data_IF_567349674124
#
_entry.id   IF_567349674124
#
_cell.length_a   1.000
_cell.length_b   1.000
_cell.length_c   1.000
_cell.angle_alpha   90.00
_cell.angle_beta   90.00
_cell.angle_gamma   90.00
#
_symmetry.space_group_name_H-M   'P 1'
#
loop_
_entity.id
_entity.type
_entity.pdbx_description
1 polymer ?
#
# COMPACT_ATOMS: atom_id res chain seq x y z
N UNK A 1 11.58 -12.85 0.74
CA UNK A 1 12.79 -12.35 1.54
C UNK A 1 13.70 -11.85 0.61
N UNK A 2 14.80 -11.58 1.34
CA UNK A 2 16.10 -11.26 1.04
C UNK A 2 16.78 -12.29 -0.10
N UNK A 3 16.88 -12.38 -1.80
CA UNK A 3 17.54 -13.20 -2.17
C UNK A 3 18.31 -12.31 -3.58
N UNK A 4 19.56 -13.20 -3.98
CA UNK A 4 20.55 -12.53 -4.88
C UNK A 4 19.69 -12.62 -5.93
N UNK A 5 19.57 -11.25 -7.06
CA UNK A 5 18.85 -11.23 -8.22
C UNK A 5 17.39 -10.87 -7.83
N UNK A 6 16.72 -10.84 -6.76
CA UNK A 6 15.25 -10.78 -6.41
C UNK A 6 15.55 -8.93 -6.35
N UNK A 7 15.34 -8.56 -7.19
CA UNK A 7 14.86 -6.48 -7.14
C UNK A 7 13.78 -6.41 -8.15
N UNK A 8 13.82 -5.09 -7.69
CA UNK A 8 12.40 -4.21 -8.50
C UNK A 8 12.58 -2.51 -8.49
N UNK A 9 12.62 -2.10 -9.52
CA UNK A 9 12.42 -0.24 -9.65
C UNK A 9 11.44 0.06 -8.64
N UNK A 10 10.83 1.06 -8.20
CA UNK A 10 9.56 1.93 -8.35
C UNK A 10 8.61 2.05 -9.52
N UNK A 11 9.64 2.33 -10.95
CA UNK A 11 8.69 2.20 -12.06
C UNK A 11 7.72 0.84 -12.51
N UNK A 12 9.25 -0.21 -12.04
CA UNK A 12 8.23 -1.78 -12.60
C UNK A 12 7.24 -1.89 -11.02
N UNK A 13 7.57 -1.65 -10.07
CA UNK A 13 5.96 -1.67 -9.34
C UNK A 13 5.19 -0.60 -9.38
N UNK A 14 4.99 0.06 -9.97
CA UNK A 14 4.29 1.24 -10.31
C UNK A 14 3.35 0.53 -11.04
N UNK A 15 4.27 -0.07 -12.42
CA UNK A 15 3.37 -0.35 -13.52
C UNK A 15 2.81 -1.63 -13.21
N UNK A 16 3.56 -2.68 -12.28
CA UNK A 16 2.92 -3.80 -11.72
C UNK A 16 1.67 -4.18 -10.95
N UNK A 17 1.09 -2.44 -10.29
CA UNK A 17 0.47 -2.67 -9.02
C UNK A 17 -0.60 -1.59 -10.14
N UNK A 18 -0.48 -0.94 -11.03
CA UNK A 18 -1.52 -0.22 -12.09
C UNK A 18 -2.40 -1.62 -12.85
N UNK A 19 -1.35 -2.63 -13.32
CA UNK A 19 -2.16 -3.77 -14.08
C UNK A 19 -2.77 -4.59 -13.04
N UNK A 20 -2.26 -4.67 -11.51
CA UNK A 20 -3.11 -5.43 -10.77
C UNK A 20 -4.59 -4.82 -10.23
N UNK A 21 -4.55 -3.46 -9.93
CA UNK A 21 -5.83 -2.67 -9.81
C UNK A 21 -7.00 -2.67 -10.70
N UNK A 22 -6.36 -2.75 -12.00
CA UNK A 22 -6.72 -3.03 -13.49
C UNK A 22 -7.63 -4.30 -14.00
N UNK A 23 -7.02 -5.43 -12.59
CA UNK A 23 -7.62 -6.36 -13.55
C UNK A 23 -8.11 -7.16 -12.33
N UNK A 24 -7.62 -6.92 -11.23
CA UNK A 24 -8.41 -7.46 -10.21
C UNK A 24 -8.87 -6.58 -8.79
N UNK A 25 -9.75 -6.09 -8.96
CA UNK A 25 -10.53 -4.83 -8.23
C UNK A 25 -10.79 -5.22 -6.89
N UNK A 26 -10.90 -6.76 -7.00
CA UNK A 26 -10.75 -7.28 -5.16
C UNK A 26 -9.91 -7.30 -4.35
N UNK A 27 -8.48 -7.55 -5.04
CA UNK A 27 -7.75 -7.45 -4.28
C UNK A 27 -7.30 -6.02 -3.81
N UNK A 28 -6.88 -4.96 -4.99
CA UNK A 28 -7.46 -3.45 -4.86
C UNK A 28 -8.47 -3.12 -3.30
N UNK A 29 -9.12 -3.79 -3.00
CA UNK A 29 -10.85 -3.96 -2.18
C UNK A 29 -10.49 -3.95 -0.89
N UNK A 30 -9.38 -5.40 -0.83
CA UNK A 30 -9.25 -6.05 0.29
C UNK A 30 -7.67 -5.39 0.67
N UNK A 31 -6.96 -4.56 0.21
CA UNK A 31 -5.93 -3.90 0.33
C UNK A 31 -6.31 -2.74 1.41
N UNK A 32 -7.55 -2.38 0.95
CA UNK A 32 -8.12 -1.09 1.78
C UNK A 32 -8.65 -1.34 2.69
N UNK A 33 -8.79 -2.42 2.99
CA UNK A 33 -9.29 -3.15 4.37
C UNK A 33 -9.05 -2.98 5.87
N UNK A 34 -9.53 -2.18 6.61
CA UNK A 34 -9.06 -1.28 7.89
C UNK A 34 -8.75 -2.24 8.51
N UNK A 35 -9.59 -3.42 8.93
CA UNK A 35 -9.15 -4.38 9.48
C UNK A 35 -10.24 -5.36 9.56
N UNK A 36 -10.57 -6.79 9.73
CA UNK A 36 -10.70 -7.41 9.65
C UNK A 36 -10.56 -8.91 10.34
N UNK A 37 -12.24 -9.35 11.24
CA UNK A 37 -11.67 -10.57 12.25
C UNK A 37 -11.86 -11.52 11.53
N UNK A 38 -10.89 -12.67 11.43
CA UNK A 38 -11.26 -13.70 11.14
C UNK A 38 -11.90 -14.40 12.46
N UNK A 39 -13.29 -15.28 11.76
CA UNK A 39 -13.85 -16.00 13.01
C UNK A 39 -13.35 -16.73 13.11
N UNK A 40 -13.28 -17.66 14.50
CA UNK A 40 -12.56 -19.27 15.03
C UNK A 40 -13.09 -20.25 14.13
N UNK A 41 -12.69 -21.33 13.91
CA UNK A 41 -12.79 -22.69 13.35
C UNK A 41 -12.54 -23.36 13.93
N UNK A 42 -12.68 -24.75 13.98
CA UNK A 42 -12.29 -26.25 14.67
C UNK A 42 -10.83 -26.43 14.86
N UNK A 43 -10.05 -25.47 13.54
CA UNK A 43 -8.61 -25.69 13.59
C UNK A 43 -7.76 -24.71 14.38
N UNK A 44 -8.15 -23.09 13.90
CA UNK A 44 -8.04 -22.06 15.06
C UNK A 44 -9.02 -20.99 15.81
N UNK A 45 -7.96 -20.39 16.62
CA UNK A 45 -9.24 -19.03 17.14
C UNK A 45 -9.47 -18.00 15.95
N UNK A 46 -9.93 -17.24 16.65
CA UNK A 46 -10.44 -15.95 15.96
C UNK A 46 -9.29 -15.00 16.00
N UNK A 47 -8.89 -14.29 15.12
CA UNK A 47 -7.87 -13.33 14.86
C UNK A 47 -8.56 -12.35 14.19
N UNK A 48 -8.04 -11.05 14.90
CA UNK A 48 -8.35 -9.13 14.82
C UNK A 48 -7.01 -8.82 13.63
N UNK A 49 -7.56 -8.81 12.54
CA UNK A 49 -6.06 -8.65 11.75
C UNK A 49 -6.45 -7.25 11.45
N UNK A 50 -5.37 -6.21 11.44
CA UNK A 50 -5.43 -4.76 11.22
C UNK A 50 -4.34 -4.33 10.09
N UNK A 51 -4.72 -3.74 9.43
CA UNK A 51 -3.85 -3.05 8.18
C UNK A 51 -2.77 -2.20 8.88
N UNK A 52 -1.51 -2.97 8.29
CA UNK A 52 -0.09 -2.66 8.50
C UNK A 52 0.38 -0.84 7.67
N UNK A 53 -0.58 -0.87 6.41
CA UNK A 53 -0.58 0.51 5.65
C UNK A 53 -1.25 1.46 7.00
N UNK A 54 -0.78 2.00 7.28
CA UNK A 54 -1.39 2.97 8.70
C UNK A 54 -2.39 4.48 7.63
N UNK A 55 -1.74 4.74 6.76
CA UNK A 55 -2.58 5.76 5.19
C UNK A 55 -4.09 5.68 5.34
N UNK A 56 -4.38 3.79 5.27
CA UNK A 56 -5.35 3.36 5.17
C UNK A 56 -6.56 4.01 6.56
N UNK A 57 -5.63 4.28 7.73
CA UNK A 57 -6.78 4.67 8.64
C UNK A 57 -6.49 6.14 8.86
N UNK A 58 -5.06 7.06 8.49
CA UNK A 58 -4.86 7.73 8.41
C UNK A 58 -4.95 9.36 7.80
N UNK A 59 -4.90 8.81 6.46
CA UNK A 59 -4.48 9.64 4.88
C UNK A 59 -6.14 9.71 4.19
N UNK A 60 -7.09 11.26 4.21
CA UNK A 60 -7.71 11.28 3.72
C UNK A 60 -7.76 10.95 2.38
N UNK A 61 -8.61 9.86 1.85
CA UNK A 61 -9.36 8.90 0.44
C UNK A 61 -8.25 7.98 0.48
N UNK A 62 -7.09 7.56 1.24
CA UNK A 62 -6.26 6.53 0.93
C UNK A 62 -7.20 5.27 1.14
N UNK A 63 -6.60 4.27 -0.37
CA UNK A 63 -7.01 3.03 -0.86
C UNK A 63 -6.25 1.93 -0.42
N UNK A 64 -5.42 2.44 -0.16
CA UNK A 64 -4.20 1.01 0.68
C UNK A 64 -3.10 0.45 -0.27
N UNK A 65 -2.67 -0.70 -0.72
CA UNK A 65 -1.98 -1.44 -1.60
C UNK A 65 -1.37 -2.32 -0.46
N UNK A 66 -0.10 -1.90 -0.46
CA UNK A 66 1.30 -2.81 0.61
C UNK A 66 2.14 -1.95 0.90
N UNK A 67 2.69 -2.18 2.44
CA UNK A 67 3.92 -2.14 2.65
C UNK A 67 5.25 -3.35 2.83
N UNK A 68 6.08 -2.86 2.90
CA UNK A 68 7.26 -4.01 3.00
C UNK A 68 8.54 -3.86 3.66
N UNK A 69 9.19 -4.40 3.90
CA UNK A 69 10.71 -4.63 4.90
C UNK A 69 11.30 -5.45 4.95
N UNK A 70 12.84 -5.12 4.78
CA UNK A 70 14.26 -6.40 4.70
C UNK A 70 15.33 -5.63 5.79
N UNK A 71 15.92 -6.54 5.58
CA UNK A 71 17.51 -5.82 5.94
C UNK A 71 17.86 -5.08 4.85
N UNK A 72 17.86 -6.30 3.57
CA UNK A 72 18.74 -5.08 2.63
C UNK A 72 17.59 -4.11 1.70
N UNK A 73 16.24 -4.11 1.94
CA UNK A 73 15.29 -3.26 1.03
C UNK A 73 15.00 -2.59 1.80
N UNK A 74 14.92 -2.27 3.24
CA UNK A 74 14.60 -1.22 4.14
C UNK A 74 13.17 -0.85 4.09
N UNK A 75 12.45 -0.14 4.54
CA UNK A 75 11.35 0.59 3.96
C UNK A 75 10.53 1.04 3.16
N UNK A 76 9.67 -0.25 2.71
CA UNK A 76 9.15 0.17 1.23
C UNK A 76 7.26 0.64 1.26
N UNK A 77 6.82 1.21 0.13
CA UNK A 77 5.76 1.22 0.49
C UNK A 77 4.55 1.43 -0.94
N UNK A 78 3.87 0.94 -1.42
CA UNK A 78 3.11 1.31 -2.55
C UNK A 78 1.65 1.41 -1.56
N UNK A 79 1.46 2.89 -1.77
CA UNK A 79 0.43 3.59 -1.02
C UNK A 79 -0.68 4.02 -2.41
N UNK A 80 -1.62 4.29 -2.31
CA UNK A 80 -2.76 4.52 -3.32
C UNK A 80 -4.19 5.96 -2.67
N UNK A 81 -4.47 6.23 -3.38
CA UNK A 81 -5.08 7.20 -2.76
C UNK A 81 -6.04 7.78 -3.62
N UNK A 82 -7.60 8.15 -3.63
CA UNK A 82 -8.75 8.97 -4.56
C UNK A 82 -9.21 10.07 -3.41
N UNK A 83 -8.98 10.99 -4.70
CA UNK A 83 -9.46 12.59 -4.19
C UNK A 83 -10.28 13.01 -5.31
N UNK A 84 -11.55 13.74 -4.88
CA UNK A 84 -12.65 14.28 -6.03
C UNK A 84 -12.16 13.46 -7.52
N UNK A 85 -12.25 11.87 -7.49
CA UNK A 85 -12.75 11.62 -8.44
C UNK A 85 -10.86 11.30 -9.05
N UNK A 86 -9.97 11.86 -8.78
CA UNK A 86 -8.56 11.75 -9.16
C UNK A 86 -8.17 10.54 -8.15
N UNK A 87 -7.04 9.41 -8.52
CA UNK A 87 -6.65 8.53 -8.12
C UNK A 87 -5.09 8.63 -8.28
N UNK A 88 -4.72 8.78 -7.62
CA UNK A 88 -3.08 8.82 -7.70
C UNK A 88 -2.01 7.30 -6.85
N UNK A 89 -0.97 7.08 -6.93
CA UNK A 89 -0.43 6.48 -6.50
C UNK A 89 1.17 6.43 -6.39
N UNK A 90 2.07 6.46 -4.96
CA UNK A 90 3.20 6.50 -4.59
C UNK A 90 3.69 5.40 -4.51
N UNK A 91 5.20 5.12 -4.95
CA UNK A 91 5.84 4.21 -4.29
C UNK A 91 7.22 4.29 -3.84
N UNK A 92 7.16 4.20 -2.99
CA UNK A 92 8.64 4.40 -1.66
C UNK A 92 9.49 3.39 -2.04
N UNK A 93 10.55 3.17 -1.93
CA UNK A 93 11.96 2.25 -1.53
C UNK A 93 12.79 2.83 -0.39
N UNK A 94 13.28 1.74 0.15
CA UNK A 94 14.50 2.06 1.04
C UNK A 94 14.38 3.60 1.96
N UNK A 95 12.87 3.74 2.53
CA UNK A 95 12.24 5.13 3.22
C UNK A 95 12.53 4.71 4.74
N UNK A 96 12.86 5.48 5.58
CA UNK A 96 12.89 5.37 7.24
C UNK A 96 11.71 5.95 7.43
N UNK A 97 10.73 6.84 6.58
CA UNK A 97 9.24 7.16 6.90
C UNK A 97 8.74 7.12 6.04
N UNK A 98 8.07 5.76 6.04
CA UNK A 98 7.57 5.19 4.72
C UNK A 98 5.85 6.03 4.75
N UNK A 99 5.62 6.36 5.70
CA UNK A 99 4.22 6.70 6.10
C UNK A 99 4.24 8.03 5.55
N UNK A 100 4.82 8.74 6.31
CA UNK A 100 5.25 10.57 6.53
C UNK A 100 5.82 11.00 5.06
N UNK A 101 5.94 10.55 4.40
CA UNK A 101 6.63 10.71 3.43
C UNK A 101 5.69 9.99 2.17
N UNK A 102 5.07 9.24 1.92
CA UNK A 102 3.89 8.73 1.34
C UNK A 102 2.76 9.87 1.35
N UNK A 103 2.49 10.35 2.40
CA UNK A 103 1.48 11.63 3.10
C UNK A 103 1.81 12.53 1.53
N UNK A 104 2.89 13.09 2.35
CA UNK A 104 3.44 14.53 1.88
C UNK A 104 3.97 14.09 0.49
N UNK A 105 4.10 13.13 -0.53
CA UNK A 105 4.28 13.21 -1.88
C UNK A 105 2.94 13.12 -2.76
N UNK A 106 1.71 12.38 -1.87
CA UNK A 106 0.38 12.30 -2.33
C UNK A 106 -0.38 13.66 -1.98
N UNK A 107 -0.17 13.94 -1.15
CA UNK A 107 -0.53 15.80 -1.11
C UNK A 107 0.40 16.93 -2.03
N UNK A 108 1.56 16.43 -2.12
CA UNK A 108 2.07 17.13 -3.42
C UNK A 108 1.09 16.84 -4.93
N UNK A 109 0.79 15.64 -4.67
CA UNK A 109 0.39 15.23 -5.82
C UNK A 109 -0.89 15.82 -6.13
N UNK A 110 -1.67 16.00 -5.06
CA UNK A 110 -3.51 16.30 -5.60
C UNK A 110 -3.48 17.94 -5.00
N UNK A 111 -2.48 18.37 -5.22
CA UNK A 111 -2.03 19.94 -5.55
C UNK A 111 -1.77 20.21 -7.41
N UNK A 112 -1.36 19.26 -7.64
CA UNK A 112 -0.99 19.16 -9.03
C UNK A 112 -2.28 19.59 -10.18
N UNK A 113 -2.54 20.26 -10.94
CA UNK A 113 -3.50 20.26 -11.96
C UNK A 113 -3.13 18.42 -12.22
N UNK A 114 -4.63 18.16 -12.70
CA UNK A 114 -5.19 16.61 -13.75
C UNK A 114 -4.44 17.00 -14.88
#
# INVERSE_FOLDING_TARGET
LDDPGHYMSAADLARASEELMRRFPEVAAMAATPSLTLPATATHHAYALYNLNELVRKYPGATGLKTGWTGHAGGCLIGTATRDGRHLMVVLLASPRIFDEAAALLDYGFATPS
#
